data_IF_258874762534
#
_entry.id   IF_258874762534
#
_cell.length_a   1.000
_cell.length_b   1.000
_cell.length_c   1.000
_cell.angle_alpha   90.00
_cell.angle_beta   90.00
_cell.angle_gamma   90.00
#
_symmetry.space_group_name_H-M   'P 1'
#
loop_
_entity.id
_entity.type
_entity.pdbx_description
1 polymer ?
#
# COMPACT_ATOMS: atom_id res chain seq x y z
N UNK A 1 2.92 -5.09 -0.65
CA UNK A 1 4.02 -4.23 -0.05
C UNK A 1 5.12 -4.38 -0.04
N UNK A 2 6.21 -4.27 0.23
CA UNK A 2 8.18 -4.33 -0.12
C UNK A 2 8.72 -4.05 1.03
N UNK A 3 9.37 -5.23 1.08
CA UNK A 3 10.10 -4.66 2.43
C UNK A 3 11.58 -4.00 1.72
N UNK A 4 11.59 -2.52 2.26
CA UNK A 4 13.06 -1.62 2.33
C UNK A 4 13.94 -2.33 3.22
N UNK A 5 15.42 -2.26 2.90
CA UNK A 5 16.17 -2.73 3.52
C UNK A 5 17.83 -1.59 3.77
N UNK A 6 18.69 -2.03 4.61
CA UNK A 6 19.56 -1.59 5.02
C UNK A 6 20.64 -1.58 3.74
N UNK A 7 21.05 -2.23 3.16
CA UNK A 7 21.81 -2.41 1.80
C UNK A 7 20.78 -3.26 0.80
N UNK A 8 21.58 -2.96 -0.17
CA UNK A 8 20.91 -3.62 -1.96
C UNK A 8 21.39 -4.94 -1.59
N UNK A 9 20.65 -5.84 -0.36
CA UNK A 9 20.66 -7.54 -0.62
C UNK A 9 19.16 -7.87 -0.01
N UNK A 10 19.00 -9.04 -0.36
CA UNK A 10 17.84 -9.78 0.23
C UNK A 10 18.00 -10.28 1.43
N UNK A 11 19.43 -10.63 2.01
CA UNK A 11 19.58 -10.94 3.29
C UNK A 11 20.31 -9.51 4.13
N UNK A 12 19.82 -8.69 3.48
CA UNK A 12 20.25 -7.47 4.66
C UNK A 12 18.84 -7.24 5.45
N UNK A 13 19.41 -6.85 6.46
CA UNK A 13 18.18 -5.96 7.57
C UNK A 13 16.92 -5.17 6.96
N UNK A 14 15.45 -5.68 7.41
CA UNK A 14 15.06 -5.03 7.03
C UNK A 14 14.37 -3.35 8.22
N UNK A 15 14.74 -2.31 7.12
CA UNK A 15 14.46 -1.32 8.07
C UNK A 15 12.95 -0.33 8.12
N UNK A 16 12.18 -1.00 7.20
CA UNK A 16 10.91 -0.35 7.14
C UNK A 16 10.27 -1.23 5.41
N UNK A 17 8.66 -1.12 5.65
CA UNK A 17 7.84 -1.34 4.70
C UNK A 17 7.33 -0.26 3.76
N UNK A 18 7.31 -0.49 2.33
CA UNK A 18 6.76 0.18 1.43
C UNK A 18 5.11 -0.61 1.00
N UNK A 19 4.33 0.38 1.11
CA UNK A 19 2.74 0.30 0.90
C UNK A 19 2.92 0.71 -0.65
N UNK A 20 1.90 -0.03 -1.43
CA UNK A 20 1.19 -0.20 -2.85
C UNK A 20 0.75 1.55 -2.60
N UNK A 21 1.36 2.41 -3.92
CA UNK A 21 0.96 3.07 -4.34
C UNK A 21 1.63 4.50 -3.70
N UNK A 22 2.42 4.26 -2.14
CA UNK A 22 3.00 5.04 -1.85
C UNK A 22 4.49 5.97 -2.74
N UNK A 23 4.01 6.77 -2.91
CA UNK A 23 5.41 7.62 -3.70
C UNK A 23 6.39 8.34 -2.56
N UNK A 24 7.44 7.96 -3.50
CA UNK A 24 9.19 7.76 -3.01
C UNK A 24 10.37 8.48 -3.67
N UNK A 25 11.10 9.06 -3.23
CA UNK A 25 12.00 9.73 -3.64
C UNK A 25 13.00 8.71 -4.05
N UNK A 26 13.76 8.97 -5.35
CA UNK A 26 14.66 7.69 -5.53
C UNK A 26 15.74 8.56 -5.56
N UNK A 27 17.09 8.21 -4.98
CA UNK A 27 18.01 9.19 -4.07
C UNK A 27 19.33 8.53 -5.21
N UNK A 28 19.04 6.72 -5.46
CA UNK A 28 20.41 6.27 -5.90
C UNK A 28 19.59 5.02 -7.06
N UNK A 29 20.33 4.51 -7.75
CA UNK A 29 19.88 3.44 -8.74
C UNK A 29 21.17 2.85 -9.14
N UNK A 30 21.02 1.54 -8.53
CA UNK A 30 22.07 0.97 -8.68
C UNK A 30 21.95 -1.03 -8.83
N UNK A 31 20.92 -1.26 -9.88
CA UNK A 31 20.53 -2.60 -9.89
C UNK A 31 19.02 -2.96 -8.51
N UNK A 32 19.37 -2.14 -7.30
CA UNK A 32 18.18 -1.50 -6.28
C UNK A 32 18.28 -0.62 -6.94
N UNK A 33 17.02 -0.42 -6.05
CA UNK A 33 16.89 1.57 -5.71
C UNK A 33 17.69 2.09 -4.41
N UNK A 34 18.09 3.08 -3.88
CA UNK A 34 17.53 3.99 -2.57
C UNK A 34 17.52 4.94 -2.82
N UNK A 35 15.95 4.66 -1.71
CA UNK A 35 15.12 5.56 -1.96
C UNK A 35 14.73 6.46 -0.69
N UNK A 36 14.04 7.95 -0.72
CA UNK A 36 13.41 8.39 0.50
C UNK A 36 11.66 8.07 0.70
N UNK A 37 11.44 7.71 1.76
CA UNK A 37 9.97 7.66 2.07
C UNK A 37 9.26 8.70 2.51
N UNK A 38 8.24 9.32 2.65
CA UNK A 38 7.37 10.36 2.90
C UNK A 38 7.92 10.79 4.58
N UNK A 39 8.05 9.12 5.12
CA UNK A 39 8.07 9.58 6.78
C UNK A 39 9.96 9.75 7.10
N UNK A 40 10.34 9.85 5.97
CA UNK A 40 12.08 10.23 5.66
C UNK A 40 13.11 9.03 6.10
N UNK A 41 12.29 7.84 6.17
CA UNK A 41 13.47 6.55 6.27
C UNK A 41 14.15 6.47 4.72
N UNK A 42 15.67 6.49 4.76
CA UNK A 42 16.48 6.49 3.90
C UNK A 42 16.90 4.34 3.43
N UNK A 43 16.35 3.91 2.46
CA UNK A 43 16.62 2.57 2.49
C UNK A 43 16.41 1.97 1.16
N UNK A 44 17.37 0.78 0.93
CA UNK A 44 17.15 0.14 -0.50
C UNK A 44 15.53 -0.80 -0.59
N UNK A 45 15.12 -0.76 -1.73
CA UNK A 45 14.30 -1.46 -2.69
C UNK A 45 15.19 -2.08 -3.75
N UNK A 46 14.19 -3.47 -3.71
CA UNK A 46 14.76 -4.30 -5.10
C UNK A 46 13.91 -3.69 -5.83
N UNK A 47 14.38 -3.31 -7.48
CA UNK A 47 13.61 -3.12 -8.98
C UNK A 47 12.02 -3.36 -9.05
N UNK A 48 11.68 -4.80 -8.26
CA UNK A 48 10.99 -4.97 -8.63
C UNK A 48 9.42 -4.92 -7.44
N UNK A 49 9.82 -3.96 -7.16
CA UNK A 49 9.19 -3.54 -5.96
C UNK A 49 8.46 -2.15 -5.72
N UNK A 50 9.35 -1.27 -7.11
CA UNK A 50 9.16 0.13 -7.26
C UNK A 50 8.82 0.06 -9.17
N UNK A 51 8.33 0.84 -9.32
CA UNK A 51 7.53 1.49 -10.54
C UNK A 51 8.03 3.17 -10.64
N UNK A 52 9.31 3.30 -11.92
CA UNK A 52 9.80 4.71 -12.19
C UNK A 52 8.79 5.21 -12.56
N UNK A 53 8.73 6.78 -12.16
CA UNK A 53 7.70 7.54 -12.75
C UNK A 53 8.24 8.62 -13.28
N UNK A 54 7.70 9.62 -14.52
CA UNK A 54 8.58 11.28 -14.19
C UNK A 54 7.67 11.97 -13.32
N UNK A 55 7.94 13.07 -13.31
CA UNK A 55 7.18 13.97 -12.59
C UNK A 55 5.61 14.53 -12.83
N UNK A 56 5.48 14.30 -14.37
CA UNK A 56 4.25 14.52 -14.51
C UNK A 56 3.31 13.46 -14.75
N UNK A 57 4.13 12.02 -14.61
CA UNK A 57 3.09 10.70 -13.91
C UNK A 57 2.70 11.13 -12.49
N UNK A 58 3.74 11.33 -11.78
CA UNK A 58 3.85 11.41 -10.59
C UNK A 58 2.68 12.40 -10.21
N UNK A 59 2.61 13.55 -10.48
CA UNK A 59 1.45 15.30 -10.56
C UNK A 59 0.41 14.43 -10.65
N UNK A 60 0.00 13.23 -11.63
CA UNK A 60 -1.03 13.00 -12.30
C UNK A 60 -1.56 11.85 -11.33
N UNK A 61 -0.86 11.13 -10.71
CA UNK A 61 -0.93 9.78 -9.87
C UNK A 61 -1.91 10.48 -8.54
N UNK A 62 -0.76 12.05 -7.96
CA UNK A 62 -1.34 12.46 -6.87
C UNK A 62 -2.44 12.67 -6.81
N UNK A 63 -3.16 13.36 -8.32
CA UNK A 63 -4.17 14.28 -8.14
C UNK A 63 -5.47 13.61 -8.01
N UNK A 64 -4.90 12.05 -8.76
CA UNK A 64 -6.13 11.31 -9.42
C UNK A 64 -6.60 10.88 -7.80
N UNK A 65 -8.32 10.26 -7.62
CA UNK A 65 -8.73 9.95 -6.83
C UNK A 65 -8.30 8.74 -6.36
N UNK A 66 -8.26 7.90 -5.36
CA UNK A 66 -7.88 7.07 -4.66
C UNK A 66 -9.21 6.21 -4.38
N UNK A 67 -8.71 4.65 -4.49
CA UNK A 67 -9.39 3.76 -3.41
C UNK A 67 -8.02 3.55 -2.44
N UNK A 68 -8.78 3.56 -1.12
CA UNK A 68 -7.78 2.76 -0.26
C UNK A 68 -8.62 1.55 0.06
N UNK A 69 -7.16 0.85 0.57
CA UNK A 69 -7.65 -0.90 1.34
C UNK A 69 -7.86 -0.64 2.83
N UNK A 70 -8.88 -1.36 3.37
CA UNK A 70 -9.36 -0.70 4.58
C UNK A 70 -9.43 -2.34 5.63
N UNK A 71 -9.25 -3.17 4.93
CA UNK A 71 -9.20 -4.90 5.29
C UNK A 71 -7.90 -4.65 5.78
N UNK A 72 -7.15 -5.81 6.45
CA UNK A 72 -5.84 -6.31 7.11
C UNK A 72 -5.56 -6.83 5.42
N UNK A 73 -6.33 -7.66 4.75
CA UNK A 73 -5.55 -8.11 3.70
C UNK A 73 -7.02 -8.52 2.68
N UNK A 74 -6.79 -8.41 1.66
CA UNK A 74 -7.48 -8.84 0.38
C UNK A 74 -6.63 -9.42 -1.29
N UNK A 75 -7.44 -9.19 -2.24
CA UNK A 75 -7.25 -9.20 -3.20
C UNK A 75 -8.14 -8.24 -4.23
N UNK A 76 -6.90 -7.88 -5.20
CA UNK A 76 -7.45 -7.39 -6.47
C UNK A 76 -7.88 -8.43 -7.66
N UNK A 77 -8.85 -8.72 -8.62
CA UNK A 77 -9.56 -9.39 -9.33
C UNK A 77 -9.57 -9.04 -10.66
N UNK A 78 -9.00 -9.51 -11.90
CA UNK A 78 -9.12 -9.12 -13.61
C UNK A 78 -10.69 -9.13 -13.78
N UNK A 79 -11.41 -8.97 -13.22
CA UNK A 79 -12.76 -9.07 -13.53
C UNK A 79 -13.86 -9.10 -12.24
N UNK A 80 -15.11 -7.81 -12.33
CA UNK A 80 -15.77 -7.48 -10.85
C UNK A 80 -16.21 -8.65 -10.46
N UNK A 81 -15.39 -9.59 -10.18
CA UNK A 81 -15.71 -11.00 -9.47
C UNK A 81 -14.99 -11.88 -8.89
N UNK A 82 -15.18 -12.35 -7.19
CA UNK A 82 -13.95 -12.76 -6.80
C UNK A 82 -14.02 -14.05 -7.62
N UNK A 83 -14.33 -14.74 -7.87
CA UNK A 83 -14.23 -16.33 -8.73
C UNK A 83 -13.28 -15.72 -9.79
N UNK A 84 -12.84 -14.78 -10.43
CA UNK A 84 -12.34 -14.30 -10.93
C UNK A 84 -10.56 -14.23 -10.77
N UNK A 85 -9.68 -14.66 -11.68
CA UNK A 85 -8.21 -14.41 -11.18
C UNK A 85 -8.19 -13.52 -10.76
N UNK A 86 -7.27 -12.89 -9.41
CA UNK A 86 -6.19 -12.69 -9.20
C UNK A 86 -4.90 -11.67 -9.59
N UNK A 87 -5.03 -10.50 -9.82
CA UNK A 87 -4.33 -9.59 -10.11
C UNK A 87 -3.04 -9.35 -8.88
N UNK A 88 -3.23 -9.32 -8.23
CA UNK A 88 -2.50 -9.27 -6.50
C UNK A 88 -3.30 -9.05 -5.27
N UNK A 89 -2.52 -9.24 -4.78
CA UNK A 89 -2.93 -8.65 -2.57
C UNK A 89 -2.95 -7.72 -2.26
N UNK A 90 -3.43 -7.17 -1.80
CA UNK A 90 -3.72 -5.95 -0.77
C UNK A 90 -3.54 -6.05 0.34
N UNK A 91 -3.13 -4.70 1.17
CA UNK A 91 -3.08 -5.05 2.25
C UNK A 91 -3.92 -3.51 3.28
N UNK A 92 -3.99 -2.81 4.31
CA UNK A 92 -4.72 -2.09 5.01
C UNK A 92 -3.64 -0.59 4.41
N UNK A 93 -4.30 -0.20 4.02
CA UNK A 93 -3.31 1.71 3.51
C UNK A 93 -2.95 1.48 2.31
N UNK A 94 -3.07 0.06 0.99
CA UNK A 94 -2.46 0.27 -0.05
C UNK A 94 -3.87 0.93 -0.82
N UNK A 95 -2.91 1.92 -1.44
CA UNK A 95 -3.92 3.18 -2.47
C UNK A 95 -3.50 2.75 -4.24
N UNK A 96 -5.04 2.34 -4.34
CA UNK A 96 -4.94 2.22 -5.99
C UNK A 96 -5.52 3.89 -6.94
N UNK A 97 -5.28 4.31 -7.72
CA UNK A 97 -6.47 5.32 -8.89
C UNK A 97 -7.39 4.40 -8.79
N UNK A 98 -8.57 5.38 -8.73
CA UNK A 98 -10.39 5.03 -9.24
C UNK A 98 -10.16 5.40 -10.60
N UNK A 99 -10.45 4.13 -11.25
CA UNK A 99 -11.02 4.35 -12.36
C UNK A 99 -12.50 4.12 -12.77
N UNK A 100 -13.58 3.70 -11.79
CA UNK A 100 -15.08 3.77 -12.14
C UNK A 100 -15.21 2.57 -10.80
N UNK A 101 -16.84 2.00 -11.15
CA UNK A 101 -17.55 1.39 -10.43
C UNK A 101 -17.98 0.58 -11.21
N UNK A 102 -17.99 -0.99 -10.99
CA UNK A 102 -18.84 -1.97 -11.34
C UNK A 102 -19.26 -3.03 -10.63
N UNK A 103 -20.86 -2.67 -10.16
CA UNK A 103 -21.18 -3.49 -9.25
C UNK A 103 -20.89 -3.18 -7.93
N UNK A 104 -20.20 -4.10 -7.20
CA UNK A 104 -19.67 -4.14 -6.07
C UNK A 104 -18.52 -4.06 -5.91
N UNK A 105 -17.66 -3.59 -6.86
CA UNK A 105 -16.40 -3.68 -7.13
C UNK A 105 -15.79 -1.99 -7.63
N UNK A 106 -14.85 -1.46 -7.06
CA UNK A 106 -14.20 -0.35 -7.98
C UNK A 106 -13.75 -1.11 -9.29
N UNK A 107 -13.28 -0.36 -10.03
CA UNK A 107 -12.71 -0.47 -11.01
C UNK A 107 -11.13 0.18 -10.63
N UNK A 108 -9.88 -0.14 -10.72
CA UNK A 108 -8.40 0.57 -10.28
C UNK A 108 -7.69 0.45 -11.04
N UNK A 109 -6.66 1.05 -11.19
CA UNK A 109 -5.61 1.13 -11.85
C UNK A 109 -4.06 1.46 -11.01
N UNK A 110 -3.15 0.73 -11.08
CA UNK A 110 -2.16 0.31 -10.36
C UNK A 110 -0.77 1.58 -11.27
N UNK A 111 0.31 2.05 -10.52
CA UNK A 111 1.37 3.26 -10.70
C UNK A 111 2.05 2.54 -11.84
N UNK A 112 1.72 1.00 -12.01
CA UNK A 112 2.32 0.97 -13.26
C UNK A 112 1.83 0.22 -14.89
N UNK A 113 0.43 0.69 -14.60
CA UNK A 113 -0.66 1.08 -15.29
C UNK A 113 -1.65 -0.70 -15.74
N UNK A 114 -1.37 -1.37 -15.00
CA UNK A 114 -2.07 -2.38 -14.63
C UNK A 114 -3.50 -2.27 -14.00
N UNK A 115 -4.93 -3.19 -14.69
CA UNK A 115 -5.95 -2.40 -13.78
C UNK A 115 -6.91 -3.90 -13.15
N UNK A 116 -7.71 -3.41 -12.62
CA UNK A 116 -8.48 -4.84 -11.81
C UNK A 116 -9.27 -3.99 -11.23
N UNK A 117 -10.76 -5.08 -10.61
CA UNK A 117 -11.11 -4.72 -9.61
C UNK A 117 -10.89 -4.81 -7.88
N UNK A 118 -11.59 -4.63 -7.27
CA UNK A 118 -11.48 -4.54 -5.51
C UNK A 118 -12.95 -4.33 -5.11
N UNK A 119 -12.87 -5.41 -4.32
CA UNK A 119 -14.26 -5.59 -4.05
C UNK A 119 -14.26 -3.78 -3.08
N UNK A 120 -15.70 -3.78 -2.61
CA UNK A 120 -16.39 -2.49 -2.11
C UNK A 120 -16.12 -2.73 -0.63
N UNK A 121 -16.04 -4.34 -0.13
CA UNK A 121 -16.69 -4.60 1.48
C UNK A 121 -14.92 -4.54 2.05
N UNK A 122 -14.03 -4.44 0.95
CA UNK A 122 -12.74 -4.59 2.05
C UNK A 122 -12.04 -3.17 1.68
N UNK A 123 -12.52 -2.13 0.98
CA UNK A 123 -11.69 -0.69 0.61
C UNK A 123 -13.00 0.28 0.02
N UNK A 124 -12.41 1.56 -0.13
CA UNK A 124 -13.59 2.76 0.03
C UNK A 124 -12.33 4.14 -0.48
N UNK A 125 -13.06 5.15 -1.33
CA UNK A 125 -12.39 6.12 -1.46
C UNK A 125 -12.03 6.98 -0.37
N UNK A 126 -10.62 7.16 -0.82
CA UNK A 126 -10.03 7.57 0.35
C UNK A 126 -10.07 9.04 1.10
N UNK A 127 -11.17 9.58 0.08
CA UNK A 127 -11.97 10.82 0.77
C UNK A 127 -12.72 10.39 1.87
N UNK A 128 -13.72 9.47 1.53
CA UNK A 128 -14.50 9.03 2.63
C UNK A 128 -13.97 8.24 3.16
N UNK A 129 -12.97 7.73 3.45
CA UNK A 129 -12.00 6.73 4.53
C UNK A 129 -11.46 8.12 5.50
N UNK A 130 -11.01 9.28 4.57
CA UNK A 130 -10.45 10.70 6.20
C UNK A 130 -11.37 10.90 6.51
N UNK A 131 -12.47 11.08 6.06
CA UNK A 131 -13.61 11.71 6.63
C UNK A 131 -14.38 10.61 7.77
N UNK A 132 -13.83 9.36 8.21
CA UNK A 132 -14.50 8.66 9.01
C UNK A 132 -13.44 8.28 10.00
N UNK A 133 -12.61 8.66 9.95
CA UNK A 133 -11.54 8.58 11.18
C UNK A 133 -11.71 9.75 12.18
N UNK A 134 -11.31 9.22 13.60
CA UNK A 134 -12.25 9.84 14.75
C UNK A 134 -10.29 10.08 15.37
N UNK A 135 -9.74 10.86 15.76
CA UNK A 135 -8.61 10.51 17.17
C UNK A 135 -9.21 10.62 18.61
N UNK A 136 -10.13 10.04 18.51
CA UNK A 136 -11.08 9.70 20.52
C UNK A 136 -9.99 8.28 20.48
N UNK A 137 -9.43 8.26 21.73
CA UNK A 137 -9.21 6.79 22.54
C UNK A 137 -10.08 5.93 21.96
N UNK A 138 -11.28 5.91 22.05
CA UNK A 138 -11.83 4.92 21.91
C UNK A 138 -11.81 4.34 20.52
N UNK A 139 -11.44 5.29 19.65
CA UNK A 139 -11.49 4.63 18.50
C UNK A 139 -9.91 4.10 17.89
N UNK A 140 -8.93 4.81 18.96
CA UNK A 140 -7.38 4.40 19.24
C UNK A 140 -7.50 2.93 19.30
N UNK A 141 -8.16 2.66 20.38
CA UNK A 141 -8.33 1.63 21.10
C UNK A 141 -8.85 0.17 20.38
N UNK A 142 -9.86 0.72 19.80
CA UNK A 142 -10.89 -0.11 18.89
C UNK A 142 -9.76 -0.42 17.26
N UNK A 143 -9.12 0.39 17.04
CA UNK A 143 -8.18 -0.03 16.02
C UNK A 143 -6.80 -0.83 16.43
N UNK A 144 -6.68 -0.42 17.28
CA UNK A 144 -5.29 -1.63 18.26
C UNK A 144 -5.94 -3.31 18.45
N UNK A 145 -6.97 -2.81 18.78
CA UNK A 145 -7.76 -4.95 18.68
C UNK A 145 -8.10 -5.56 17.44
N UNK A 146 -8.41 -4.65 16.62
CA UNK A 146 -8.22 -4.81 15.36
C UNK A 146 -7.15 -5.93 14.96
N UNK A 147 -6.03 -5.36 15.06
CA UNK A 147 -4.68 -5.43 14.73
C UNK A 147 -4.40 -6.87 15.55
N UNK A 148 -5.07 -7.30 16.78
CA UNK A 148 -4.74 -8.79 17.27
C UNK A 148 -4.44 -9.87 16.09
N UNK A 149 -3.86 -10.58 16.57
CA UNK A 149 -3.38 -11.67 15.77
C UNK A 149 -2.07 -11.40 14.59
N UNK A 150 -2.22 -10.17 14.46
CA UNK A 150 -1.14 -9.60 13.09
C UNK A 150 0.10 -10.22 13.93
N UNK A 151 1.42 -10.76 12.98
CA UNK A 151 2.39 -11.43 13.34
C UNK A 151 3.41 -10.09 13.99
N UNK A 152 4.09 -10.44 15.10
CA UNK A 152 5.02 -10.05 14.91
C UNK A 152 6.20 -9.57 13.45
N UNK A 153 6.46 -8.59 13.44
CA UNK A 153 7.51 -8.71 12.39
C UNK A 153 8.69 -7.44 12.48
N UNK A 154 10.19 -7.73 12.77
CA UNK A 154 10.38 -6.87 12.75
C UNK A 154 11.19 -5.32 11.47
N UNK A 155 10.73 -4.38 12.07
CA UNK A 155 11.02 -3.25 11.30
C UNK A 155 9.18 -3.24 10.11
N UNK A 156 8.53 -3.99 10.49
CA UNK A 156 6.89 -4.26 9.76
C UNK A 156 6.25 -3.19 10.11
N UNK A 157 5.53 -2.45 9.01
CA UNK A 157 5.00 -1.27 9.12
C UNK A 157 3.67 -1.33 8.74
N UNK A 158 2.88 -2.41 8.57
CA UNK A 158 2.00 -3.24 7.32
C UNK A 158 0.72 -4.35 7.83
N UNK A 159 -0.15 -4.32 8.07
CA UNK A 159 -1.25 -5.38 8.49
C UNK A 159 -0.51 -7.10 7.78
N UNK A 160 0.40 -6.79 6.97
CA UNK A 160 1.18 -8.65 7.13
C UNK A 160 2.19 -8.82 8.30
N UNK A 161 2.54 -7.73 9.20
CA UNK A 161 3.33 -8.32 10.61
C UNK A 161 3.82 -6.63 10.70
N UNK A 162 4.15 -6.21 11.97
CA UNK A 162 4.17 -4.90 12.98
C UNK A 162 5.04 -5.62 13.75
N UNK A 163 6.25 -3.92 13.89
CA UNK A 163 6.82 -4.15 15.42
C UNK A 163 6.16 -3.20 16.39
N UNK A 164 6.93 -2.75 17.35
CA UNK A 164 6.42 -1.77 18.25
C UNK A 164 6.23 -0.48 17.85
N UNK A 165 6.63 -0.36 16.57
CA UNK A 165 6.93 1.28 15.97
C UNK A 165 5.40 1.42 15.10
N UNK A 166 5.49 0.38 14.16
CA UNK A 166 4.99 -0.04 12.82
C UNK A 166 3.43 0.00 13.79
N UNK A 167 3.06 -0.60 14.89
CA UNK A 167 1.90 -1.02 15.57
C UNK A 167 1.16 0.83 15.63
#
# INVERSE_FOLDING_TARGET
VCNLRVAPDFSSEMMTQGLMGMPVRVLQRDGWYRIQTPDNYIAWVHRVGIHPVTREELTAWNNAEKIVVTSHYGFVYSQPSQASQTVSDVAAGNRLKWEGTKGAFYKVAYPDGRQGYISKSISMPEKKWRATLKQDAASIIATAHSMMGIPYLWAGTSSKGVDCSGF
#
